data_IF_037597922408
#
_entry.id   IF_037597922408
#
_cell.length_a   1.000
_cell.length_b   1.000
_cell.length_c   1.000
_cell.angle_alpha   90.00
_cell.angle_beta   90.00
_cell.angle_gamma   90.00
#
_symmetry.space_group_name_H-M   'P 1'
#
loop_
_entity.id
_entity.type
_entity.pdbx_description
1 polymer ?
#
# COMPACT_ATOMS: atom_id res chain seq x y z
N UNK A 1 -7.64 13.41 29.72
CA UNK A 1 -6.29 13.94 29.91
C UNK A 1 -4.65 13.62 29.86
N UNK A 2 -4.64 12.04 29.79
CA UNK A 2 -3.65 11.09 29.27
C UNK A 2 -3.17 11.89 27.46
N UNK A 3 -4.51 11.70 26.40
CA UNK A 3 -4.16 12.16 25.18
C UNK A 3 -3.45 13.76 25.33
N UNK A 4 -4.16 14.62 26.47
CA UNK A 4 -3.32 15.50 25.84
C UNK A 4 -1.65 15.69 26.81
N UNK A 5 -1.82 14.92 27.52
CA UNK A 5 -0.34 14.87 28.11
C UNK A 5 0.79 14.38 26.79
N UNK A 6 -0.09 13.04 26.12
CA UNK A 6 1.39 12.78 25.33
C UNK A 6 1.44 13.90 23.86
N UNK A 7 -0.42 14.82 23.78
CA UNK A 7 0.58 16.06 22.84
C UNK A 7 1.67 16.67 22.99
N UNK A 8 1.28 17.27 24.33
CA UNK A 8 2.37 17.91 24.68
C UNK A 8 3.47 18.01 25.05
N UNK A 9 3.86 16.51 25.27
CA UNK A 9 5.55 15.80 25.12
C UNK A 9 5.44 16.10 24.03
N UNK A 10 4.69 15.17 23.03
CA UNK A 10 4.81 15.22 21.67
C UNK A 10 5.23 17.07 20.87
N UNK A 11 4.79 17.67 21.33
CA UNK A 11 5.12 19.23 21.15
C UNK A 11 6.03 19.27 21.30
N UNK A 12 6.43 19.11 22.45
CA UNK A 12 7.84 19.74 23.60
C UNK A 12 9.40 18.65 22.61
N UNK A 13 8.99 17.21 23.02
CA UNK A 13 9.76 16.82 21.69
C UNK A 13 9.92 17.70 20.76
N UNK A 14 9.56 17.71 19.79
CA UNK A 14 9.16 18.62 18.37
C UNK A 14 10.16 20.04 18.38
N UNK A 15 9.89 20.59 19.75
CA UNK A 15 10.67 21.58 19.97
C UNK A 15 12.34 21.55 20.33
N UNK A 16 12.47 20.49 20.92
CA UNK A 16 13.55 20.54 21.68
C UNK A 16 15.05 19.67 19.92
N UNK A 17 13.84 18.83 18.95
CA UNK A 17 14.49 18.12 18.18
C UNK A 17 14.59 18.87 17.27
N UNK A 18 14.17 20.43 16.81
CA UNK A 18 14.36 21.28 16.04
C UNK A 18 16.19 21.84 15.54
N UNK A 19 17.06 21.41 16.05
CA UNK A 19 18.58 21.50 16.74
C UNK A 19 19.25 20.44 15.32
N UNK A 20 18.76 19.42 15.17
CA UNK A 20 19.27 18.64 14.04
C UNK A 20 18.29 18.31 13.58
N UNK A 21 18.49 18.79 11.53
CA UNK A 21 17.42 18.46 10.84
C UNK A 21 17.53 17.22 10.50
N UNK A 22 18.02 16.04 10.12
CA UNK A 22 17.74 14.70 10.36
C UNK A 22 16.71 14.19 11.78
N UNK A 23 17.25 14.48 12.86
CA UNK A 23 15.99 13.79 13.56
C UNK A 23 14.66 13.95 13.65
N UNK A 24 14.40 15.85 13.11
CA UNK A 24 13.35 16.14 12.58
C UNK A 24 12.69 15.70 11.99
N UNK A 25 13.13 14.99 10.74
CA UNK A 25 12.84 14.46 9.70
C UNK A 25 12.17 13.41 9.89
N UNK A 26 13.08 12.44 10.49
CA UNK A 26 13.16 11.38 11.16
C UNK A 26 11.85 10.94 11.73
N UNK A 27 11.46 11.70 13.23
CA UNK A 27 10.49 12.46 13.99
C UNK A 27 8.87 12.57 13.24
N UNK A 28 9.12 13.12 12.05
CA UNK A 28 7.97 13.81 11.14
C UNK A 28 7.78 12.26 10.38
N UNK A 29 8.57 11.54 9.93
CA UNK A 29 8.09 10.21 9.16
C UNK A 29 7.43 9.55 10.39
N UNK A 30 7.91 9.23 11.76
CA UNK A 30 7.46 8.03 12.34
C UNK A 30 6.07 8.32 12.78
N UNK A 31 6.03 9.41 13.24
CA UNK A 31 4.99 10.14 13.44
C UNK A 31 3.79 9.96 12.58
N UNK A 32 4.08 10.08 11.05
CA UNK A 32 3.41 9.82 10.13
C UNK A 32 2.60 8.76 9.49
N UNK A 33 3.86 8.11 9.55
CA UNK A 33 3.70 6.52 9.62
C UNK A 33 2.54 5.93 10.25
N UNK A 34 2.47 6.35 11.84
CA UNK A 34 2.39 5.77 12.90
C UNK A 34 0.87 6.07 12.86
N UNK A 35 0.04 7.53 12.49
CA UNK A 35 -1.13 7.89 12.68
C UNK A 35 -1.61 8.55 11.42
N UNK A 36 -0.91 8.85 10.40
CA UNK A 36 -1.86 9.09 9.25
C UNK A 36 -2.07 7.70 8.38
N UNK A 37 -1.14 6.85 8.52
CA UNK A 37 -1.35 5.54 7.64
C UNK A 37 -2.36 4.63 8.27
N UNK A 38 -2.78 4.39 9.41
CA UNK A 38 -3.99 3.84 9.90
C UNK A 38 -5.09 4.46 9.61
N UNK A 39 -5.41 5.62 9.72
CA UNK A 39 -6.36 6.64 8.98
C UNK A 39 -7.02 6.42 7.64
N UNK A 40 -5.65 6.81 6.71
CA UNK A 40 -6.12 6.61 5.41
C UNK A 40 -5.85 5.50 4.98
N UNK A 41 -5.49 4.09 5.57
CA UNK A 41 -6.08 2.67 5.16
C UNK A 41 -7.91 2.35 5.67
N UNK A 42 -8.12 2.84 6.71
CA UNK A 42 -9.32 2.48 6.92
C UNK A 42 -10.08 3.63 6.13
N UNK A 43 -10.01 4.92 5.79
CA UNK A 43 -10.60 5.15 4.17
C UNK A 43 -10.35 5.12 2.60
N UNK A 44 -9.48 4.33 2.64
CA UNK A 44 -9.09 3.49 1.50
C UNK A 44 -9.79 2.34 1.42
N UNK A 45 -9.75 1.87 2.52
CA UNK A 45 -10.44 0.52 2.50
C UNK A 45 -11.96 0.49 2.15
N UNK A 46 -12.70 1.87 2.78
CA UNK A 46 -14.52 2.10 2.83
C UNK A 46 -14.33 2.50 1.26
N UNK A 47 -13.59 3.27 0.88
CA UNK A 47 -13.97 3.80 -0.40
C UNK A 47 -13.67 2.49 -1.74
N UNK A 48 -12.47 1.73 -1.41
CA UNK A 48 -12.86 0.37 -2.22
C UNK A 48 -13.72 -0.95 -1.96
N UNK A 49 -14.62 -0.59 -0.87
CA UNK A 49 -15.78 -1.88 -0.53
C UNK A 49 -16.49 -0.72 -1.25
N UNK A 50 -17.07 0.37 -1.37
CA UNK A 50 -18.40 1.24 -2.47
C UNK A 50 -18.09 1.04 -3.07
N UNK A 51 -16.36 0.70 -4.48
CA UNK A 51 -16.20 0.37 -5.33
C UNK A 51 -16.57 -1.13 -5.94
N UNK A 52 -16.58 -1.56 -4.83
CA UNK A 52 -16.59 -3.21 -5.25
C UNK A 52 -17.97 -3.62 -4.97
N UNK A 53 -18.90 -2.65 -4.17
CA UNK A 53 -20.02 -2.83 -4.48
C UNK A 53 -21.01 -2.46 -5.52
N UNK A 54 -20.17 -1.21 -6.34
CA UNK A 54 -20.71 -0.91 -7.81
C UNK A 54 -20.44 -2.15 -8.54
N UNK A 55 -19.65 -2.61 -8.53
CA UNK A 55 -19.34 -4.01 -9.62
C UNK A 55 -20.05 -4.91 -9.14
N UNK A 56 -21.21 -5.22 -8.28
CA UNK A 56 -21.75 -6.29 -7.50
C UNK A 56 -20.93 -7.24 -6.76
N UNK A 57 -19.86 -7.44 -6.38
CA UNK A 57 -19.43 -7.38 -4.60
C UNK A 57 -20.16 -8.08 -3.84
N UNK A 58 -20.02 -9.05 -3.42
CA UNK A 58 -20.90 -9.43 -1.87
C UNK A 58 -20.03 -9.63 -0.82
N UNK A 59 -19.15 -8.55 -0.77
CA UNK A 59 -17.91 -8.61 0.35
C UNK A 59 -18.55 -7.68 1.18
N UNK A 60 -18.45 -7.72 2.91
CA UNK A 60 -18.63 -7.02 3.91
C UNK A 60 -17.62 -5.63 3.61
N UNK A 61 -17.30 -4.80 4.44
CA UNK A 61 -16.83 -3.66 4.95
C UNK A 61 -15.18 -4.09 5.67
N UNK A 62 -15.53 -5.35 6.55
CA UNK A 62 -14.53 -5.99 6.95
C UNK A 62 -13.90 -7.20 6.60
N UNK A 63 -14.49 -7.67 5.97
CA UNK A 63 -14.01 -8.57 4.62
C UNK A 63 -13.21 -7.78 3.87
N UNK A 64 -13.41 -6.49 3.38
CA UNK A 64 -12.56 -5.96 2.35
C UNK A 64 -11.42 -5.17 3.25
N UNK A 65 -11.81 -4.90 4.39
CA UNK A 65 -10.32 -4.77 4.91
C UNK A 65 -9.76 -5.69 5.62
N UNK A 66 -9.85 -6.36 5.72
CA UNK A 66 -8.79 -7.88 5.89
C UNK A 66 -8.08 -8.09 4.39
N UNK A 67 -8.72 -8.39 3.70
CA UNK A 67 -8.06 -8.56 2.57
C UNK A 67 -7.37 -7.85 2.27
N UNK A 68 -7.48 -6.46 2.00
CA UNK A 68 -6.26 -5.41 2.12
C UNK A 68 -5.59 -5.47 3.01
N UNK A 69 -5.81 -5.67 4.10
CA UNK A 69 -4.27 -5.60 4.96
C UNK A 69 -3.45 -6.79 4.61
N UNK A 70 -4.39 -7.88 4.35
CA UNK A 70 -3.34 -9.29 4.16
C UNK A 70 -2.37 -8.84 3.02
N UNK A 71 -3.25 -8.10 1.90
CA UNK A 71 -2.56 -8.03 0.50
C UNK A 71 -1.21 -7.06 0.37
N UNK A 72 -1.39 -6.17 1.82
CA UNK A 72 -0.25 -5.42 1.79
C UNK A 72 0.89 -5.65 2.68
N UNK A 73 0.67 -6.86 3.38
CA UNK A 73 1.51 -6.94 4.27
C UNK A 73 2.13 -8.71 3.89
N UNK A 74 2.01 -8.78 2.70
CA UNK A 74 2.46 -10.26 2.23
C UNK A 74 3.31 -9.01 0.65
N UNK A 75 2.35 -7.48 0.36
CA UNK A 75 3.63 -7.07 -0.62
C UNK A 75 4.61 -6.43 -0.45
N UNK A 76 4.53 -5.90 0.90
CA UNK A 76 5.54 -5.74 1.22
C UNK A 76 6.54 -6.48 1.95
N UNK A 77 6.13 -7.14 2.51
CA UNK A 77 7.51 -8.75 2.27
C UNK A 77 8.25 -8.85 0.85
N UNK A 78 7.39 -8.70 0.23
CA UNK A 78 7.90 -9.16 -1.41
C UNK A 78 8.62 -7.99 -1.54
N UNK A 79 8.50 -6.46 -1.78
CA UNK A 79 8.93 -5.26 -2.14
C UNK A 79 10.26 -5.10 -0.83
N UNK A 80 10.43 -5.71 0.03
CA UNK A 80 11.52 -5.64 1.41
C UNK A 80 12.59 -6.58 0.41
N UNK A 81 12.10 -7.88 0.10
CA UNK A 81 12.86 -9.13 -0.48
C UNK A 81 13.78 -8.66 -1.99
N UNK A 82 12.64 -7.82 -2.41
CA UNK A 82 13.51 -7.29 -4.01
C UNK A 82 14.24 -6.38 -3.71
N UNK A 83 14.05 -5.39 -2.38
CA UNK A 83 14.86 -4.73 -2.26
C UNK A 83 16.40 -5.01 -1.92
N UNK A 84 16.44 -5.99 -1.60
CA UNK A 84 17.64 -6.40 -0.62
C UNK A 84 18.30 -7.19 -2.53
N UNK A 85 17.30 -8.00 -3.19
CA UNK A 85 18.22 -8.57 -4.49
C UNK A 85 18.67 -7.43 -5.41
N UNK A 86 17.73 -6.34 -5.28
CA UNK A 86 18.50 -5.01 -6.27
C UNK A 86 19.46 -4.88 -5.25
N UNK A 87 20.46 -4.72 -4.45
CA UNK A 87 21.52 -4.83 -4.36
C UNK A 87 22.81 -4.85 -4.95
N UNK A 88 22.34 -6.10 -5.62
CA UNK A 88 23.10 -7.28 -6.53
C UNK A 88 22.59 -7.21 -8.17
N UNK A 89 21.88 -6.22 -8.43
CA UNK A 89 21.63 -6.30 -9.70
C UNK A 89 22.00 -4.93 -10.05
N UNK A 90 22.30 -4.53 -11.63
CA UNK A 90 22.48 -3.25 -12.10
C UNK A 90 21.86 -2.83 -13.75
N UNK A 91 21.64 -1.97 -14.39
CA UNK A 91 20.76 -1.93 -15.16
C UNK A 91 19.74 -2.82 -15.81
N UNK A 92 19.46 -3.02 -16.91
CA UNK A 92 18.19 -3.89 -17.18
C UNK A 92 17.57 -4.74 -16.16
N UNK A 93 18.90 -5.55 -16.09
CA UNK A 93 17.95 -6.47 -15.24
C UNK A 93 17.54 -6.55 -13.67
N UNK A 94 18.09 -4.78 -13.56
CA UNK A 94 17.15 -4.12 -12.10
C UNK A 94 15.73 -3.55 -12.50
N UNK A 95 15.80 -3.20 -13.55
CA UNK A 95 14.05 -2.03 -13.91
C UNK A 95 13.44 -3.70 -14.67
N UNK A 96 13.74 -4.97 -14.94
CA UNK A 96 13.18 -5.88 -14.95
C UNK A 96 12.30 -6.34 -13.64
N UNK A 97 13.13 -6.37 -13.08
CA UNK A 97 12.59 -7.01 -11.42
C UNK A 97 12.34 -6.13 -10.90
N UNK A 98 11.81 -4.87 -11.47
CA UNK A 98 11.18 -3.95 -10.40
C UNK A 98 9.75 -4.19 -11.17
N UNK A 99 9.63 -4.14 -12.36
CA UNK A 99 8.27 -4.54 -12.79
C UNK A 99 7.65 -5.28 -12.60
N UNK A 100 8.40 -6.80 -12.77
CA UNK A 100 7.77 -7.95 -12.23
C UNK A 100 7.42 -8.15 -10.73
N UNK A 101 7.98 -7.17 -10.29
CA UNK A 101 7.91 -7.27 -8.26
C UNK A 101 6.59 -6.40 -8.60
N UNK A 102 6.36 -5.02 -9.32
CA UNK A 102 5.20 -4.25 -8.66
C UNK A 102 4.02 -5.47 -9.91
N UNK A 103 4.33 -6.08 -10.86
CA UNK A 103 2.74 -6.80 -11.23
C UNK A 103 2.31 -7.92 -10.70
N UNK A 104 3.66 -8.90 -9.96
CA UNK A 104 3.11 -8.97 -8.96
C UNK A 104 2.38 -8.96 -7.59
N UNK A 105 3.18 -7.60 -7.01
CA UNK A 105 2.07 -7.19 -5.95
C UNK A 105 0.53 -6.76 -6.81
N UNK A 106 0.41 -6.07 -7.34
CA UNK A 106 -1.22 -5.88 -8.16
C UNK A 106 -1.93 -7.13 -8.45
N UNK A 107 -1.39 -8.38 -8.95
CA UNK A 107 -1.73 -9.70 -9.10
C UNK A 107 -2.12 -10.31 -7.84
N UNK A 108 -1.33 -10.60 -6.81
CA UNK A 108 -1.85 -10.48 -5.37
C UNK A 108 -3.05 -9.64 -4.94
N UNK A 109 -2.62 -8.35 -4.99
CA UNK A 109 -4.10 -7.42 -4.13
C UNK A 109 -5.17 -8.11 -5.32
N UNK A 110 -5.17 -8.00 -6.21
CA UNK A 110 -6.21 -7.96 -7.63
C UNK A 110 -6.97 -9.60 -7.15
N UNK A 111 -6.02 -10.65 -6.91
CA UNK A 111 -6.54 -12.02 -6.42
C UNK A 111 -7.22 -11.70 -5.01
N UNK A 112 -7.00 -11.27 -3.90
CA UNK A 112 -7.40 -11.12 -2.74
C UNK A 112 -8.64 -10.77 -2.28
N UNK A 113 -8.61 -9.84 -2.96
CA UNK A 113 -9.69 -8.97 -3.25
C UNK A 113 -10.84 -9.59 -4.21
N UNK A 114 -10.84 -10.28 -5.64
CA UNK A 114 -11.79 -10.91 -5.88
C UNK A 114 -12.20 -11.97 -5.33
N UNK A 115 -11.47 -12.75 -4.32
CA UNK A 115 -11.68 -14.11 -3.49
C UNK A 115 -12.69 -13.20 -2.43
N UNK A 116 -12.35 -12.28 -1.87
CA UNK A 116 -13.43 -11.72 -0.85
C UNK A 116 -14.43 -11.35 -1.33
N UNK A 117 -14.78 -10.92 -2.42
CA UNK A 117 -15.71 -10.03 -2.82
C UNK A 117 -16.56 -11.29 -3.59
N UNK A 118 -16.37 -12.27 -3.59
CA UNK A 118 -17.61 -13.49 -4.29
C UNK A 118 -17.25 -13.07 -5.79
N UNK A 119 -16.94 -12.53 -6.60
CA UNK A 119 -17.24 -12.18 -7.98
C UNK A 119 -17.45 -13.87 -8.53
N UNK A 120 -18.49 -13.58 -9.92
CA UNK A 120 -18.62 -14.76 -10.24
C UNK A 120 -17.64 -14.93 -11.44
N UNK A 121 -16.45 -14.07 -11.99
CA UNK A 121 -15.79 -14.41 -12.46
C UNK A 121 -14.55 -13.75 -12.12
N UNK A 122 -13.71 -14.15 -11.26
CA UNK A 122 -12.47 -13.96 -10.72
C UNK A 122 -11.25 -13.68 -11.43
N UNK A 123 -11.15 -14.58 -12.19
CA UNK A 123 -10.19 -14.32 -13.26
C UNK A 123 -10.16 -13.27 -14.11
N UNK A 124 -11.59 -12.98 -14.68
CA UNK A 124 -11.92 -11.67 -15.52
C UNK A 124 -11.51 -10.66 -14.40
N UNK A 125 -11.95 -10.36 -13.52
CA UNK A 125 -11.73 -9.09 -12.52
C UNK A 125 -9.97 -8.97 -12.71
N UNK A 126 -8.95 -9.90 -12.41
CA UNK A 126 -7.80 -10.10 -12.12
C UNK A 126 -7.28 -9.33 -13.36
N UNK A 127 -7.60 -10.25 -14.48
CA UNK A 127 -7.17 -10.02 -15.91
C UNK A 127 -7.77 -8.35 -16.10
N UNK A 128 -8.35 -7.85 -15.68
CA UNK A 128 -8.97 -6.28 -16.19
C UNK A 128 -8.14 -5.54 -14.97
N UNK A 129 -7.32 -6.03 -13.73
CA UNK A 129 -7.14 -5.28 -13.05
C UNK A 129 -5.90 -4.86 -13.32
N UNK A 130 -4.71 -5.76 -13.64
CA UNK A 130 -3.75 -6.02 -13.75
C UNK A 130 -3.47 -5.46 -15.59
N UNK A 131 -4.38 -6.08 -16.54
CA UNK A 131 -4.44 -4.49 -17.66
C UNK A 131 -4.53 -3.55 -17.82
N UNK A 132 -5.19 -3.13 -16.71
CA UNK A 132 -5.50 -1.59 -16.85
C UNK A 132 -3.85 -1.13 -15.75
N UNK A 133 -3.24 -1.83 -14.68
CA UNK A 133 -2.02 -1.14 -14.69
C UNK A 133 -1.34 -1.44 -15.47
N UNK A 134 -0.89 -2.28 -16.17
CA UNK A 134 0.69 -2.47 -17.25
C UNK A 134 0.08 -1.30 -17.98
N UNK A 135 -1.52 -0.79 -18.51
CA UNK A 135 -1.67 0.45 -19.46
C UNK A 135 -0.77 1.75 -18.82
N UNK A 136 -0.73 1.77 -17.73
CA UNK A 136 -0.83 2.63 -16.68
C UNK A 136 1.11 2.76 -16.77
N UNK A 137 1.65 1.88 -16.59
CA UNK A 137 3.27 1.55 -16.43
C UNK A 137 3.60 1.89 -17.49
N UNK A 138 2.89 1.52 -19.20
CA UNK A 138 3.34 1.75 -20.14
C UNK A 138 3.27 3.09 -20.70
N UNK A 139 2.32 3.80 -20.16
CA UNK A 139 1.70 5.30 -20.18
C UNK A 139 3.05 6.30 -19.53
N UNK A 140 3.40 5.83 -18.57
CA UNK A 140 4.41 6.21 -17.88
C UNK A 140 6.26 6.09 -18.68
N UNK A 141 6.30 4.69 -18.96
CA UNK A 141 7.67 4.79 -18.80
C UNK A 141 8.10 4.97 -21.03
N UNK A 142 6.68 5.48 -21.56
CA UNK A 142 6.49 5.81 -23.33
C UNK A 142 6.96 7.64 -23.12
N UNK A 143 7.12 8.25 -21.93
CA UNK A 143 7.37 9.65 -21.83
C UNK A 143 8.83 10.18 -21.33
#
# INVERSE_FOLDING_TARGET
TCLILLLSQLIQVTSEVQKDPYISVVTALVVSYFFFLPIFMYIFSFILYLVLKMFGGMSSIFQTRLALFWSLSISTSIILLISIIKIFLSGIAEVLVVIASELLVVYIFSRMISFVSSFKDRNLFTLTVTSIYLAQVMLVYSR
#
